data_IF_856338590358
#
_entry.id   IF_856338590358
#
_cell.length_a   1.000
_cell.length_b   1.000
_cell.length_c   1.000
_cell.angle_alpha   90.00
_cell.angle_beta   90.00
_cell.angle_gamma   90.00
#
_symmetry.space_group_name_H-M   'P 1'
#
loop_
_entity.id
_entity.type
_entity.pdbx_description
1 polymer ?
#
# COMPACT_ATOMS: atom_id res chain seq x y z
N UNK A 1 28.08 -16.63 -20.43
CA UNK A 1 26.93 -15.91 -20.45
C UNK A 1 27.26 -15.87 -18.60
N UNK A 2 26.93 -16.75 -17.97
CA UNK A 2 27.31 -16.65 -16.45
C UNK A 2 28.41 -15.80 -16.00
N UNK A 3 29.50 -15.98 -16.67
CA UNK A 3 30.83 -15.26 -16.30
C UNK A 3 30.64 -13.52 -16.40
N UNK A 4 29.38 -13.16 -16.62
CA UNK A 4 29.53 -11.56 -16.95
C UNK A 4 28.28 -11.03 -15.87
N UNK A 5 27.51 -12.34 -15.35
CA UNK A 5 26.61 -11.83 -14.62
C UNK A 5 27.18 -11.06 -12.85
N UNK A 6 28.36 -12.32 -13.05
CA UNK A 6 28.73 -12.68 -11.45
C UNK A 6 29.53 -11.16 -11.09
N UNK A 7 30.11 -10.61 -12.11
CA UNK A 7 30.33 -9.54 -11.54
C UNK A 7 29.34 -7.96 -11.87
N UNK A 8 28.27 -8.22 -12.16
CA UNK A 8 27.34 -7.58 -11.54
C UNK A 8 26.75 -7.53 -10.39
N UNK A 9 26.28 -9.11 -10.14
CA UNK A 9 25.66 -9.66 -8.63
C UNK A 9 27.04 -9.05 -7.27
N UNK A 10 28.33 -9.19 -7.65
CA UNK A 10 29.55 -8.71 -6.85
C UNK A 10 29.48 -6.96 -6.48
N UNK A 11 29.53 -6.33 -8.06
CA UNK A 11 29.15 -4.46 -7.46
C UNK A 11 28.17 -4.37 -6.98
N UNK A 12 26.73 -4.92 -7.48
CA UNK A 12 25.56 -4.30 -6.45
C UNK A 12 25.45 -4.74 -5.11
N UNK A 13 26.32 -6.14 -4.38
CA UNK A 13 25.87 -6.68 -3.16
C UNK A 13 27.17 -5.58 -2.37
N UNK A 14 28.30 -5.55 -3.19
CA UNK A 14 29.10 -5.07 -2.22
C UNK A 14 29.20 -3.58 -1.92
N UNK A 15 28.29 -2.65 -2.47
CA UNK A 15 27.79 -1.03 -2.40
C UNK A 15 26.42 -0.56 -2.52
N UNK A 16 26.52 0.20 -2.10
CA UNK A 16 24.91 1.09 -2.11
C UNK A 16 24.43 1.09 -3.45
N UNK A 17 23.44 1.22 -4.13
CA UNK A 17 22.80 1.25 -5.35
C UNK A 17 23.38 2.65 -5.87
N UNK A 18 23.58 3.61 -5.86
CA UNK A 18 23.68 5.03 -6.27
C UNK A 18 25.11 4.59 -6.15
N UNK A 19 26.55 4.32 -5.29
CA UNK A 19 27.88 3.87 -5.79
C UNK A 19 28.33 2.63 -6.72
N UNK A 20 27.51 2.39 -6.19
CA UNK A 20 27.53 0.78 -7.20
C UNK A 20 27.26 1.28 -8.98
N UNK A 21 26.25 2.40 -9.04
CA UNK A 21 25.88 2.87 -10.21
C UNK A 21 26.96 3.42 -10.74
N UNK A 22 27.47 4.55 -9.89
CA UNK A 22 28.62 5.62 -10.31
C UNK A 22 30.00 4.64 -10.77
N UNK A 23 30.41 3.79 -9.56
CA UNK A 23 31.67 2.67 -10.01
C UNK A 23 31.44 2.09 -11.44
N UNK A 24 30.21 1.59 -11.88
CA UNK A 24 29.63 1.21 -13.41
C UNK A 24 30.21 1.92 -14.35
N UNK A 25 29.41 3.64 -13.54
CA UNK A 25 29.59 4.90 -15.09
C UNK A 25 31.29 4.71 -14.90
N UNK A 26 32.10 5.02 -14.02
CA UNK A 26 33.01 5.05 -14.73
C UNK A 26 34.23 4.28 -15.52
N UNK A 27 33.48 2.82 -15.23
CA UNK A 27 34.58 1.81 -15.65
C UNK A 27 33.73 1.50 -17.17
N UNK A 28 32.58 1.40 -17.27
CA UNK A 28 31.57 1.18 -18.29
C UNK A 28 31.48 -0.24 -18.38
N UNK A 29 32.29 -0.79 -17.11
CA UNK A 29 31.98 -2.45 -17.24
C UNK A 29 32.27 -2.78 -15.97
N UNK A 30 31.42 -3.98 -15.04
CA UNK A 30 31.59 -4.30 -13.76
C UNK A 30 33.16 -5.34 -13.53
N UNK A 31 33.83 -5.99 -14.95
CA UNK A 31 34.54 -6.34 -14.97
C UNK A 31 35.69 -5.74 -15.11
N UNK A 32 35.66 -4.43 -15.78
CA UNK A 32 36.49 -3.46 -15.75
C UNK A 32 36.57 -3.22 -14.43
N UNK A 33 35.83 -3.00 -13.76
CA UNK A 33 35.72 -2.21 -12.24
C UNK A 33 36.64 -3.49 -10.98
N UNK A 34 36.03 -4.26 -11.34
CA UNK A 34 36.66 -5.78 -10.46
C UNK A 34 38.26 -6.22 -11.05
N UNK A 35 38.78 -5.79 -12.00
CA UNK A 35 40.30 -6.05 -12.75
C UNK A 35 41.13 -4.97 -12.14
N UNK A 36 40.59 -3.78 -11.74
CA UNK A 36 41.03 -2.49 -11.71
C UNK A 36 41.82 -2.40 -10.76
N UNK A 37 43.33 -1.65 -11.16
CA UNK A 37 44.54 -1.91 -10.27
C UNK A 37 44.18 -0.33 -8.70
N UNK A 38 43.97 -0.39 -7.87
CA UNK A 38 43.65 -0.04 -5.97
C UNK A 38 43.54 1.63 -6.80
N UNK A 39 44.76 2.20 -7.46
CA UNK A 39 45.11 3.83 -7.89
C UNK A 39 43.55 4.63 -8.68
N UNK A 40 43.00 3.27 -9.34
CA UNK A 40 42.28 3.36 -10.11
C UNK A 40 40.60 4.23 -9.43
N UNK A 41 40.37 3.33 -8.40
CA UNK A 41 39.51 3.98 -7.62
C UNK A 41 39.15 5.10 -7.15
N UNK A 42 40.78 5.59 -6.79
CA UNK A 42 40.63 7.22 -6.14
C UNK A 42 40.22 8.06 -7.42
N UNK A 43 40.13 7.37 -8.32
CA UNK A 43 39.95 8.69 -9.40
C UNK A 43 38.33 8.67 -9.63
N UNK A 44 37.33 8.24 -8.72
CA UNK A 44 35.83 7.92 -8.73
C UNK A 44 35.43 8.94 -7.71
N UNK A 45 34.60 9.93 -7.96
CA UNK A 45 34.31 11.32 -7.29
C UNK A 45 33.63 10.65 -6.22
N UNK A 46 33.60 11.21 -5.09
CA UNK A 46 32.89 10.41 -3.57
C UNK A 46 32.82 9.26 -2.85
N UNK A 47 33.74 8.27 -3.91
CA UNK A 47 34.21 7.29 -2.72
C UNK A 47 35.00 7.49 -1.85
N UNK A 48 33.90 6.68 -0.43
CA UNK A 48 34.82 6.97 0.93
C UNK A 48 35.94 6.15 0.54
N UNK A 49 36.66 5.83 1.63
CA UNK A 49 38.15 5.05 2.09
C UNK A 49 37.61 3.58 2.07
N UNK A 50 36.57 3.42 3.21
CA UNK A 50 36.33 2.31 3.08
C UNK A 50 35.60 1.46 1.99
N UNK A 51 34.82 2.38 1.03
CA UNK A 51 34.28 2.23 -0.14
C UNK A 51 35.01 1.10 -1.17
N UNK A 52 36.37 2.13 -0.82
CA UNK A 52 37.64 1.89 -1.75
C UNK A 52 38.25 0.93 -1.20
N UNK A 53 38.67 0.58 0.19
CA UNK A 53 39.62 -0.78 1.01
C UNK A 53 38.49 -1.79 0.25
N UNK A 54 36.93 -2.28 0.39
CA UNK A 54 36.02 -3.10 -0.01
C UNK A 54 36.44 -3.68 -1.49
N UNK A 55 36.42 -2.64 -2.63
CA UNK A 55 36.71 -2.85 -3.75
C UNK A 55 37.92 -3.41 -3.63
N UNK A 56 38.93 -3.41 -3.60
CA UNK A 56 40.51 -3.81 -3.83
C UNK A 56 40.91 -4.84 -2.99
N UNK A 57 39.56 -5.33 -1.94
CA UNK A 57 39.59 -6.84 -1.35
C UNK A 57 38.66 -7.67 -1.75
N UNK A 58 37.55 -7.31 -2.87
CA UNK A 58 36.50 -8.26 -2.71
C UNK A 58 37.03 -9.31 -3.94
N UNK A 59 36.20 -10.78 -3.03
CA UNK A 59 36.24 -12.22 -3.79
C UNK A 59 35.10 -11.65 -4.84
N UNK A 60 34.89 -12.67 -5.66
CA UNK A 60 33.76 -13.46 -6.40
C UNK A 60 33.08 -14.58 -5.79
N UNK A 61 33.68 -15.14 -4.82
CA UNK A 61 33.10 -15.89 -3.88
C UNK A 61 31.66 -15.83 -3.32
N UNK A 62 31.73 -15.13 -2.93
CA UNK A 62 29.94 -14.32 -2.39
C UNK A 62 28.88 -14.37 -3.67
N UNK A 63 29.64 -13.58 -5.08
CA UNK A 63 28.94 -13.30 -6.06
C UNK A 63 28.59 -15.15 -6.57
N UNK A 64 29.49 -15.67 -6.71
CA UNK A 64 28.92 -17.87 -6.89
C UNK A 64 27.58 -18.04 -6.20
N UNK A 65 28.12 -17.93 -4.86
CA UNK A 65 27.28 -18.06 -3.62
C UNK A 65 25.91 -17.74 -3.93
N UNK A 66 25.69 -16.33 -4.28
CA UNK A 66 24.50 -15.63 -4.46
C UNK A 66 23.90 -16.32 -5.67
N UNK A 67 24.54 -16.35 -6.77
CA UNK A 67 24.34 -16.71 -8.02
C UNK A 67 23.29 -18.68 -7.83
N UNK A 68 24.44 -19.38 -6.51
CA UNK A 68 24.23 -21.07 -7.08
C UNK A 68 22.80 -20.89 -5.77
N UNK A 69 22.81 -19.98 -5.00
CA UNK A 69 21.25 -19.69 -4.15
C UNK A 69 20.03 -19.69 -4.83
N UNK A 70 20.13 -18.26 -6.42
CA UNK A 70 19.38 -17.85 -7.12
C UNK A 70 18.71 -18.95 -8.24
N UNK A 71 19.68 -19.73 -8.70
CA UNK A 71 19.56 -21.17 -9.88
C UNK A 71 18.75 -22.09 -8.59
N UNK A 72 19.23 -22.84 -7.10
CA UNK A 72 18.72 -23.48 -6.25
C UNK A 72 16.71 -22.63 -6.15
N UNK A 73 16.64 -21.58 -6.23
CA UNK A 73 15.84 -21.37 -5.18
C UNK A 73 14.85 -20.55 -6.97
N UNK A 74 15.14 -20.98 -8.22
CA UNK A 74 14.35 -20.62 -9.48
C UNK A 74 14.43 -18.88 -9.29
N UNK A 75 15.02 -17.98 -8.73
CA UNK A 75 15.19 -16.60 -8.91
C UNK A 75 15.93 -15.94 -10.01
N UNK A 76 15.39 -15.00 -11.02
CA UNK A 76 15.94 -14.87 -12.09
C UNK A 76 16.54 -13.33 -11.43
N UNK A 77 17.99 -13.26 -12.05
CA UNK A 77 18.75 -12.07 -11.58
C UNK A 77 19.11 -11.64 -13.42
N UNK A 78 18.06 -10.33 -12.90
CA UNK A 78 17.89 -9.29 -14.00
C UNK A 78 19.37 -7.98 -13.98
N UNK A 79 19.80 -7.87 -14.76
CA UNK A 79 21.05 -7.12 -14.51
C UNK A 79 20.60 -5.63 -15.14
N UNK A 80 21.47 -4.65 -15.02
CA UNK A 80 22.10 -3.48 -16.37
C UNK A 80 21.09 -3.97 -17.79
N UNK A 81 22.55 -4.46 -18.22
CA UNK A 81 22.85 -5.43 -19.16
C UNK A 81 21.51 -6.00 -20.00
N UNK A 82 21.00 -6.59 -19.56
CA UNK A 82 20.05 -7.61 -19.94
C UNK A 82 18.67 -7.06 -20.58
N UNK A 83 18.18 -7.95 -22.07
CA UNK A 83 17.05 -6.82 -22.10
C UNK A 83 15.67 -6.82 -21.65
N UNK A 84 15.85 -7.79 -20.89
CA UNK A 84 14.23 -7.61 -19.98
C UNK A 84 14.47 -6.41 -19.05
N UNK A 85 15.65 -6.01 -18.57
CA UNK A 85 15.59 -5.30 -17.42
C UNK A 85 14.66 -3.46 -18.11
N UNK A 86 13.98 -3.53 -16.96
CA UNK A 86 12.70 -1.89 -17.10
C UNK A 86 13.28 -1.07 -17.60
N UNK A 87 12.84 -0.47 -18.78
CA UNK A 87 13.73 0.62 -19.62
C UNK A 87 13.46 2.15 -18.56
N UNK A 88 12.29 1.84 -17.17
CA UNK A 88 11.17 3.18 -16.10
C UNK A 88 12.67 3.08 -15.68
N UNK A 89 13.42 1.74 -15.45
CA UNK A 89 14.45 1.96 -13.95
C UNK A 89 16.00 2.30 -14.54
N UNK A 90 16.04 2.21 -15.76
CA UNK A 90 16.99 2.99 -16.08
C UNK A 90 17.26 4.60 -16.20
N UNK A 91 16.16 5.27 -16.13
CA UNK A 91 15.66 6.67 -16.06
C UNK A 91 16.02 6.97 -14.69
N UNK A 92 15.83 6.63 -13.75
CA UNK A 92 16.43 6.85 -12.10
C UNK A 92 17.41 7.39 -11.86
N UNK A 93 17.72 8.25 -11.30
CA UNK A 93 18.78 9.08 -10.70
C UNK A 93 19.92 8.12 -10.63
N UNK A 94 19.87 7.01 -9.96
CA UNK A 94 20.33 5.95 -9.61
C UNK A 94 20.12 4.25 -9.53
N UNK A 95 19.91 4.16 -10.57
CA UNK A 95 18.93 2.77 -11.25
C UNK A 95 20.27 1.58 -10.67
N UNK A 96 19.54 0.49 -10.29
CA UNK A 96 19.96 -0.30 -9.64
C UNK A 96 20.63 -1.16 -10.58
N UNK A 97 21.53 -1.45 -10.20
CA UNK A 97 22.35 -2.93 -11.31
C UNK A 97 22.13 -4.35 -11.32
N UNK A 98 21.38 -4.86 -10.48
CA UNK A 98 20.82 -5.96 -10.36
C UNK A 98 19.62 -6.01 -9.94
N UNK A 99 18.40 -6.46 -9.94
CA UNK A 99 17.26 -7.03 -9.54
C UNK A 99 17.18 -8.05 -9.52
N UNK A 100 16.51 -8.66 -8.50
CA UNK A 100 16.13 -10.32 -8.16
C UNK A 100 14.53 -10.45 -8.15
N UNK A 101 13.93 -11.28 -8.97
CA UNK A 101 12.85 -11.80 -9.26
C UNK A 101 12.67 -12.90 -9.24
N UNK A 102 11.08 -13.39 -8.80
CA UNK A 102 10.55 -14.58 -8.42
C UNK A 102 9.02 -14.61 -8.85
N UNK A 103 8.57 -15.87 -9.28
CA UNK A 103 7.49 -16.32 -9.98
C UNK A 103 7.05 -15.78 -11.60
N UNK A 104 5.97 -15.32 -11.63
CA UNK A 104 5.70 -15.00 -13.07
C UNK A 104 6.77 -13.86 -13.58
N UNK A 105 7.28 -14.01 -14.97
CA UNK A 105 8.02 -13.00 -16.02
C UNK A 105 7.01 -11.89 -16.32
N UNK A 106 7.63 -11.06 -15.73
CA UNK A 106 6.54 -9.28 -15.73
C UNK A 106 8.09 -8.65 -16.91
N UNK A 107 6.94 -8.04 -17.89
CA UNK A 107 7.65 -7.26 -18.92
C UNK A 107 7.36 -5.75 -18.52
N UNK A 108 7.99 -5.16 -17.33
CA UNK A 108 7.54 -4.20 -16.90
C UNK A 108 6.79 -2.92 -17.49
N UNK A 109 7.77 -2.98 -18.86
CA UNK A 109 7.59 -1.50 -20.05
C UNK A 109 6.56 -1.68 -21.35
N UNK A 110 5.22 -3.07 -21.06
CA UNK A 110 4.67 -2.89 -21.66
C UNK A 110 3.47 -3.20 -20.68
N UNK A 111 3.49 -2.98 -19.50
CA UNK A 111 2.48 -2.71 -18.20
C UNK A 111 1.89 -1.30 -18.00
N UNK A 112 0.95 -1.20 -17.57
CA UNK A 112 0.11 0.43 -17.13
C UNK A 112 0.60 -0.10 -15.45
N UNK A 113 1.52 0.01 -14.77
CA UNK A 113 2.21 -0.21 -13.39
C UNK A 113 2.08 0.69 -12.68
N UNK A 114 1.00 0.75 -11.81
CA UNK A 114 0.66 1.55 -10.57
C UNK A 114 1.13 1.08 -9.31
N UNK A 115 2.02 2.21 -8.52
CA UNK A 115 2.56 1.53 -7.23
C UNK A 115 1.51 1.87 -6.11
N UNK A 116 1.12 1.29 -5.12
CA UNK A 116 0.26 1.51 -4.01
C UNK A 116 0.93 1.62 -2.54
N UNK A 117 0.95 2.10 -1.76
CA UNK A 117 1.74 2.63 -0.69
C UNK A 117 0.54 3.19 0.08
N UNK A 118 1.01 2.80 1.11
CA UNK A 118 0.06 3.47 3.08
C UNK A 118 0.84 3.24 4.17
N UNK A 119 -0.22 3.59 5.03
CA UNK A 119 0.66 3.65 6.53
C UNK A 119 0.34 2.16 6.83
N UNK A 120 1.43 1.83 7.72
CA UNK A 120 1.52 -0.34 8.29
C UNK A 120 0.01 0.27 9.57
N UNK A 121 -0.63 1.15 9.58
CA UNK A 121 -1.00 1.08 11.14
C UNK A 121 -2.15 1.54 10.51
N UNK A 122 -3.13 1.08 9.11
CA UNK A 122 -3.94 1.89 8.60
C UNK A 122 -5.30 1.54 9.36
N UNK A 123 -6.25 2.51 9.11
CA UNK A 123 -7.58 2.50 9.63
C UNK A 123 -8.30 1.10 8.94
N UNK A 124 -9.37 1.00 9.26
CA UNK A 124 -10.64 0.19 8.59
C UNK A 124 -11.12 0.92 7.14
N UNK A 125 -10.77 2.05 6.97
CA UNK A 125 -11.73 2.42 5.87
C UNK A 125 -9.87 2.45 5.17
N UNK A 126 -8.67 3.02 5.58
CA UNK A 126 -7.89 2.91 4.54
C UNK A 126 -6.97 1.76 4.42
N UNK A 127 -7.25 0.64 4.75
CA UNK A 127 -7.59 -1.09 4.46
C UNK A 127 -8.84 -1.45 3.29
N UNK A 128 -9.45 -1.04 3.42
CA UNK A 128 -10.53 -1.23 2.53
C UNK A 128 -10.46 -0.39 1.49
N UNK A 129 -10.29 0.87 1.24
CA UNK A 129 -9.53 1.28 0.45
C UNK A 129 -8.75 1.12 -0.86
N UNK A 130 -7.58 0.43 0.25
CA UNK A 130 -6.38 -0.20 -0.65
C UNK A 130 -6.59 -1.33 -1.14
N UNK A 131 -7.21 -2.06 -0.79
CA UNK A 131 -8.37 -3.21 -1.46
C UNK A 131 -9.09 -3.12 -2.77
N UNK A 132 -10.23 -2.06 -2.04
CA UNK A 132 -10.82 -2.02 -3.43
C UNK A 132 -10.62 -1.40 -4.70
N UNK A 133 -9.25 -0.19 -4.58
CA UNK A 133 -8.79 0.35 -5.48
C UNK A 133 -7.63 -0.56 -6.01
N UNK A 134 -7.17 -1.53 -5.37
CA UNK A 134 -6.37 -2.38 -6.00
C UNK A 134 -7.12 -3.38 -6.71
N UNK A 135 -8.18 -3.62 -6.77
CA UNK A 135 -8.72 -4.71 -7.19
C UNK A 135 -9.43 -4.19 -8.69
N UNK A 136 -9.77 -3.09 -8.32
CA UNK A 136 -10.27 -2.31 -9.63
C UNK A 136 -9.60 -2.24 -10.86
N UNK A 137 -7.86 -1.61 -9.91
CA UNK A 137 -6.73 -1.36 -11.17
C UNK A 137 -6.73 -2.28 -11.66
N UNK A 138 -6.52 -3.75 -11.29
CA UNK A 138 -6.07 -4.62 -11.44
C UNK A 138 -7.32 -5.57 -12.47
N UNK A 139 -8.59 -5.18 -12.09
CA UNK A 139 -9.53 -5.35 -13.34
C UNK A 139 -9.87 -4.65 -14.66
N UNK A 140 -9.03 -3.68 -14.44
CA UNK A 140 -9.09 -2.84 -15.67
C UNK A 140 -7.74 -2.66 -16.23
N UNK A 141 -7.15 -3.98 -16.21
CA UNK A 141 -5.40 -4.30 -16.92
C UNK A 141 -4.24 -3.58 -16.44
N UNK A 142 -4.81 -3.19 -15.39
CA UNK A 142 -3.70 -1.78 -14.34
C UNK A 142 -2.48 -3.81 -14.08
N UNK A 143 -1.60 -3.27 -14.19
CA UNK A 143 -0.49 -3.81 -12.85
C UNK A 143 -0.28 -3.31 -11.59
N UNK A 144 -0.63 -3.88 -10.67
CA UNK A 144 -0.38 -2.61 -9.16
C UNK A 144 0.70 -3.76 -8.74
N UNK A 145 2.03 -2.68 -8.58
CA UNK A 145 3.04 -2.48 -7.63
C UNK A 145 2.78 -2.45 -6.56
N UNK A 146 3.21 -3.22 -5.37
CA UNK A 146 3.00 -3.09 -3.70
C UNK A 146 3.85 -3.65 -3.41
N UNK A 147 3.84 -3.38 -1.62
CA UNK A 147 4.32 -4.52 -0.64
C UNK A 147 3.62 -5.31 -0.01
N UNK A 148 4.07 -6.10 0.76
CA UNK A 148 3.57 -7.22 1.51
C UNK A 148 3.61 -7.01 3.55
N UNK A 149 3.58 -5.36 3.68
CA UNK A 149 3.98 -4.79 4.26
C UNK A 149 2.52 -5.10 5.62
N UNK A 150 2.30 -5.09 6.66
CA UNK A 150 0.63 -4.87 7.79
C UNK A 150 0.43 -3.68 6.90
N UNK A 151 -0.97 -3.01 6.52
CA UNK A 151 -1.33 -1.97 6.72
C UNK A 151 -2.08 -1.66 5.25
N UNK A 152 -2.13 -0.50 4.30
CA UNK A 152 -2.30 -0.49 3.12
C UNK A 152 -1.68 -1.68 2.18
N UNK A 153 -0.22 -1.43 2.49
CA UNK A 153 0.23 -2.45 1.27
C UNK A 153 -0.51 -3.73 1.44
N UNK A 154 -0.49 -4.35 2.11
CA UNK A 154 -0.49 -5.65 2.11
C UNK A 154 -2.26 -5.76 2.17
N UNK A 155 -3.39 -4.90 2.16
CA UNK A 155 -4.45 -5.16 2.00
C UNK A 155 -5.24 -4.81 0.03
N UNK A 156 -3.60 -3.45 -0.26
CA UNK A 156 -3.46 -3.87 -1.55
C UNK A 156 -3.49 -4.94 -2.26
N UNK A 157 -2.15 -5.58 -2.04
CA UNK A 157 -1.72 -7.00 -2.30
C UNK A 157 -2.82 -8.01 -1.96
N UNK A 158 -3.70 -7.66 -1.16
CA UNK A 158 -4.87 -8.70 -1.28
C UNK A 158 -6.12 -8.69 -2.33
N UNK A 159 -6.00 -7.37 -2.54
CA UNK A 159 -7.23 -7.02 -3.31
C UNK A 159 -6.47 -7.31 -4.96
N UNK A 160 -5.81 -7.28 -4.96
CA UNK A 160 -5.02 -7.54 -6.34
C UNK A 160 -5.11 -8.96 -6.40
N UNK A 161 -4.77 -9.58 -5.76
CA UNK A 161 -4.77 -11.32 -5.68
C UNK A 161 -5.92 -12.16 -5.88
N UNK A 162 -7.34 -11.74 -5.32
CA UNK A 162 -8.32 -11.50 -5.33
C UNK A 162 -9.12 -11.60 -6.58
N UNK A 163 -8.98 -10.73 -7.55
CA UNK A 163 -8.88 -10.78 -9.10
C UNK A 163 -8.41 -11.82 -9.77
N UNK A 164 -7.53 -12.19 -9.33
CA UNK A 164 -6.78 -13.86 -10.42
C UNK A 164 -6.00 -12.91 -11.16
N UNK A 165 -5.55 -11.64 -11.39
CA UNK A 165 -4.65 -10.63 -12.60
C UNK A 165 -2.93 -10.90 -11.43
N UNK A 166 -2.00 -10.97 -12.73
CA UNK A 166 -0.70 -10.60 -11.73
C UNK A 166 -0.53 -8.94 -11.39
N UNK A 167 0.12 -9.51 -10.48
CA UNK A 167 0.65 -8.47 -9.06
C UNK A 167 2.25 -8.17 -9.10
N UNK A 168 2.75 -7.34 -8.80
CA UNK A 168 4.20 -6.98 -8.24
C UNK A 168 4.47 -6.98 -7.02
N UNK A 169 4.54 -7.59 -5.81
CA UNK A 169 5.39 -7.31 -4.88
C UNK A 169 7.05 -7.29 -4.76
N UNK A 170 7.39 -5.71 -4.45
CA UNK A 170 8.67 -5.68 -4.14
C UNK A 170 8.77 -5.68 -1.99
N UNK A 171 10.17 -5.83 -1.98
CA UNK A 171 10.15 -6.19 -0.93
C UNK A 171 11.74 -5.90 -0.34
N UNK A 172 11.81 -5.67 0.84
CA UNK A 172 12.78 -5.34 1.41
C UNK A 172 13.85 -6.26 2.03
N UNK A 173 14.00 -7.18 1.59
CA UNK A 173 14.72 -8.17 2.04
C UNK A 173 14.67 -9.15 0.42
N UNK A 174 15.27 -10.27 0.65
CA UNK A 174 15.35 -11.22 -0.50
C UNK A 174 13.99 -11.79 -0.53
N UNK A 175 13.89 -12.09 -2.21
CA UNK A 175 12.54 -12.77 -2.37
C UNK A 175 11.95 -14.17 -1.60
N UNK A 176 13.12 -14.55 -1.37
CA UNK A 176 12.57 -16.06 -0.88
C UNK A 176 12.45 -15.92 0.68
N UNK A 177 12.27 -14.55 1.43
CA UNK A 177 12.34 -14.50 2.99
C UNK A 177 10.80 -13.91 3.09
N UNK A 178 9.67 -14.40 3.84
CA UNK A 178 8.85 -13.86 4.25
C UNK A 178 8.82 -12.81 5.22
N UNK A 179 8.17 -11.97 4.95
CA UNK A 179 7.59 -10.58 5.99
C UNK A 179 7.78 -10.89 6.87
N UNK A 180 6.69 -11.88 7.06
CA UNK A 180 5.74 -12.52 8.42
C UNK A 180 6.33 -13.98 8.88
N UNK A 181 7.20 -14.02 9.91
CA UNK A 181 7.71 -15.45 10.15
C UNK A 181 6.61 -16.94 10.45
N UNK A 182 5.42 -16.22 10.21
CA UNK A 182 4.48 -17.70 10.36
C UNK A 182 3.83 -18.50 9.10
N UNK A 183 2.85 -19.14 9.38
CA UNK A 183 2.81 -19.95 8.23
C UNK A 183 1.61 -19.20 6.62
N UNK A 184 0.92 -18.20 7.19
CA UNK A 184 0.45 -17.66 6.88
C UNK A 184 1.32 -16.26 6.05
N UNK A 185 2.65 -15.76 6.42
CA UNK A 185 3.42 -15.32 5.72
C UNK A 185 4.08 -15.80 4.53
N UNK A 186 4.22 -17.20 4.81
CA UNK A 186 4.87 -18.34 3.77
C UNK A 186 3.66 -18.55 2.57
N UNK A 187 2.49 -18.84 3.29
CA UNK A 187 2.17 -18.82 2.07
C UNK A 187 1.02 -17.93 1.23
N UNK A 188 1.35 -16.64 1.89
CA UNK A 188 0.97 -15.11 1.08
C UNK A 188 2.42 -15.08 -0.01
N UNK A 189 3.17 -15.23 0.64
CA UNK A 189 4.31 -15.04 -0.52
C UNK A 189 4.57 -16.03 -1.40
N UNK A 190 3.89 -17.36 -1.11
CA UNK A 190 4.11 -18.36 -1.92
C UNK A 190 2.96 -17.98 -3.40
N UNK A 191 1.42 -17.81 -2.99
CA UNK A 191 0.84 -17.38 -3.42
C UNK A 191 0.47 -15.99 -4.57
N UNK A 192 1.77 -15.51 -4.11
CA UNK A 192 2.21 -13.86 -4.89
C UNK A 192 2.89 -14.57 -5.81
N UNK A 193 3.99 -15.56 -5.99
CA UNK A 193 4.69 -15.76 -6.40
C UNK A 193 4.17 -16.55 -7.82
N UNK A 194 3.29 -17.47 -7.12
CA UNK A 194 2.37 -18.13 -8.34
C UNK A 194 1.53 -17.69 -8.82
N UNK A 195 0.54 -16.24 -9.15
CA UNK A 195 0.39 -15.63 -9.34
C UNK A 195 0.54 -14.25 -9.99
N UNK A 196 1.96 -13.82 -9.69
CA UNK A 196 2.84 -12.72 -9.81
C UNK A 196 3.88 -12.60 -9.53
N UNK A 197 4.54 -11.49 -9.19
CA UNK A 197 5.95 -11.20 -9.62
C UNK A 197 6.57 -10.62 -7.82
N UNK A 198 7.56 -11.71 -7.58
CA UNK A 198 8.25 -10.98 -6.35
C UNK A 198 9.62 -10.18 -6.92
N UNK A 199 9.84 -8.78 -5.88
CA UNK A 199 11.29 -8.19 -6.95
C UNK A 199 11.58 -7.50 -5.50
N UNK A 200 13.42 -7.75 -5.51
CA UNK A 200 14.13 -7.05 -4.82
C UNK A 200 15.75 -6.64 -5.22
N UNK A 201 15.99 -5.79 -4.73
CA UNK A 201 17.58 -5.33 -4.40
C UNK A 201 18.13 -6.16 -3.78
N UNK A 202 17.46 -6.47 -2.76
CA UNK A 202 18.49 -7.62 -1.72
C UNK A 202 18.67 -9.39 -2.31
N UNK A 203 19.91 -10.10 -2.36
CA UNK A 203 20.53 -11.08 -2.50
C UNK A 203 19.51 -12.11 -1.70
N UNK A 204 19.36 -13.17 -2.11
CA UNK A 204 18.28 -14.20 -1.59
C UNK A 204 18.71 -14.55 -0.18
N UNK A 205 18.30 -15.00 0.84
CA UNK A 205 18.10 -15.35 2.23
C UNK A 205 18.18 -13.72 3.10
N UNK A 206 18.48 -12.96 2.61
CA UNK A 206 18.77 -11.45 3.21
C UNK A 206 17.27 -11.13 3.97
N UNK A 207 17.37 -10.43 5.31
CA UNK A 207 16.28 -10.67 6.03
C UNK A 207 15.70 -8.73 5.94
N UNK A 208 14.03 -8.91 5.67
CA UNK A 208 13.63 -7.21 5.85
C UNK A 208 14.02 -6.50 7.47
N UNK A 209 15.03 -6.13 6.55
CA UNK A 209 15.98 -4.58 7.84
C UNK A 209 15.48 -3.34 7.68
N UNK A 210 14.93 -2.40 8.58
CA UNK A 210 14.42 -1.35 8.53
C UNK A 210 15.12 -0.30 7.57
N UNK A 211 16.83 -0.64 7.17
CA UNK A 211 17.66 0.29 6.24
C UNK A 211 17.30 -0.21 4.71
N UNK A 212 16.96 -1.32 4.60
CA UNK A 212 16.35 -1.55 3.19
C UNK A 212 15.33 -1.04 2.39
N UNK A 213 14.04 -0.35 3.21
CA UNK A 213 12.72 0.24 3.20
C UNK A 213 13.45 1.71 2.16
N UNK A 214 14.21 2.03 2.11
CA UNK A 214 14.18 2.93 1.42
C UNK A 214 14.86 2.79 0.28
N UNK A 215 15.49 1.99 -0.46
CA UNK A 215 15.87 1.42 -1.33
C UNK A 215 14.55 0.44 -2.32
N UNK A 216 13.79 -0.28 -1.66
CA UNK A 216 12.96 -0.99 -1.93
C UNK A 216 11.44 -0.16 -2.17
N UNK A 217 11.52 1.81 -1.10
CA UNK A 217 10.92 2.20 -2.04
C UNK A 217 11.04 2.83 -3.00
N UNK A 218 12.45 3.38 -3.37
CA UNK A 218 12.77 3.59 -4.93
C UNK A 218 12.45 2.47 -6.06
N UNK A 219 12.92 1.35 -5.37
CA UNK A 219 12.65 0.34 -6.51
C UNK A 219 10.97 -0.05 -7.43
N UNK A 220 10.35 0.61 -6.08
CA UNK A 220 8.75 0.43 -6.06
C UNK A 220 8.19 1.45 -7.01
N UNK A 221 8.59 2.82 -6.89
CA UNK A 221 8.60 4.23 -7.69
C UNK A 221 9.09 4.30 -8.68
N UNK A 222 9.73 3.51 -9.31
CA UNK A 222 11.34 2.97 -10.10
C UNK A 222 9.96 2.25 -11.31
N UNK A 223 9.26 1.47 -10.68
CA UNK A 223 8.76 0.00 -11.83
C UNK A 223 7.55 0.50 -12.03
N UNK A 224 7.20 1.90 -11.30
CA UNK A 224 5.73 2.67 -11.46
C UNK A 224 5.44 3.62 -12.76
N UNK A 225 4.47 4.04 -12.96
CA UNK A 225 4.01 4.94 -13.87
C UNK A 225 2.95 6.27 -12.94
N UNK A 226 2.64 5.40 -11.99
CA UNK A 226 2.31 6.66 -10.68
C UNK A 226 2.10 6.36 -9.58
N UNK A 227 1.92 6.69 -8.52
CA UNK A 227 1.71 6.43 -7.20
C UNK A 227 0.48 6.56 -6.55
N UNK A 228 0.10 5.99 -6.14
CA UNK A 228 -1.39 5.80 -5.18
C UNK A 228 -1.16 6.05 -3.41
N UNK A 229 -0.88 6.64 -2.93
CA UNK A 229 -0.75 6.79 -1.65
C UNK A 229 -2.38 7.29 -0.70
N UNK A 230 -2.56 5.55 0.19
CA UNK A 230 -3.99 5.17 0.57
C UNK A 230 -4.16 6.47 1.98
N UNK A 231 -3.01 5.67 2.81
CA UNK A 231 -3.82 6.91 4.32
C UNK A 231 -1.91 7.46 4.56
N UNK A 232 -1.70 8.24 4.86
CA UNK A 232 0.02 8.48 5.15
C UNK A 232 -0.18 9.63 6.59
N UNK A 233 -0.14 9.52 7.96
CA UNK A 233 0.39 10.19 8.88
C UNK A 233 1.40 11.69 8.66
N UNK A 234 1.76 12.36 9.54
CA UNK A 234 2.97 13.64 9.05
C UNK A 234 4.04 13.29 9.29
N UNK A 235 4.35 11.75 10.03
CA UNK A 235 5.85 11.00 9.71
C UNK A 235 5.64 9.92 9.37
N UNK A 236 4.97 9.57 8.18
CA UNK A 236 5.01 8.35 7.20
C UNK A 236 6.15 8.39 6.80
N UNK A 237 6.23 6.58 6.33
CA UNK A 237 7.13 6.53 5.32
C UNK A 237 6.56 6.78 3.53
N UNK A 238 5.42 6.58 3.92
CA UNK A 238 4.35 6.89 2.73
C UNK A 238 4.68 8.11 2.07
N UNK A 239 5.03 9.29 2.79
CA UNK A 239 5.31 10.72 2.50
C UNK A 239 6.79 10.72 1.49
N UNK A 240 7.92 9.61 1.74
CA UNK A 240 8.71 9.80 1.70
C UNK A 240 8.62 9.14 -0.34
N UNK A 241 7.79 7.91 0.27
CA UNK A 241 7.10 7.40 -1.40
C UNK A 241 6.76 8.39 -2.04
N UNK A 242 5.69 9.28 -1.67
CA UNK A 242 5.37 10.18 -2.57
C UNK A 242 6.35 11.63 -2.75
N UNK A 243 7.14 11.84 -2.21
CA UNK A 243 8.31 12.67 -2.88
C UNK A 243 9.50 12.20 -3.76
N UNK A 244 9.92 10.89 -3.61
CA UNK A 244 10.35 10.37 -5.06
C UNK A 244 9.86 9.87 -5.70
N UNK A 245 8.52 9.92 -5.94
CA UNK A 245 7.53 10.11 -7.51
C UNK A 245 8.15 11.19 -7.95
N UNK A 246 7.66 12.27 -6.76
CA UNK A 246 7.55 13.67 -7.66
C UNK A 246 9.05 14.10 -8.11
N UNK A 247 9.64 13.42 -7.54
CA UNK A 247 10.76 14.10 -7.92
C UNK A 247 11.59 12.92 -9.23
N UNK A 248 10.93 11.89 -9.57
CA UNK A 248 11.09 11.35 -10.78
C UNK A 248 9.94 11.88 -11.97
N UNK A 249 9.04 12.82 -11.20
CA UNK A 249 8.25 13.71 -12.21
C UNK A 249 6.79 12.62 -12.62
N UNK A 250 6.35 11.45 -11.48
CA UNK A 250 5.25 10.49 -11.47
C UNK A 250 4.47 10.97 -11.00
N UNK A 251 3.03 11.43 -11.30
CA UNK A 251 1.79 11.86 -10.76
C UNK A 251 1.63 10.84 -9.31
N UNK A 252 0.98 11.45 -8.27
CA UNK A 252 0.94 10.68 -6.98
C UNK A 252 -0.67 11.06 -6.65
N UNK A 253 -1.12 10.13 -6.73
CA UNK A 253 -2.60 10.29 -6.47
C UNK A 253 -3.06 9.90 -5.41
N UNK A 254 -3.67 10.79 -4.28
CA UNK A 254 -4.61 10.43 -2.82
C UNK A 254 -5.71 10.28 -2.82
N UNK A 255 -5.69 9.26 -1.60
CA UNK A 255 -7.70 8.94 -0.89
C UNK A 255 -7.49 9.95 -0.17
N UNK A 256 -8.91 11.07 -0.29
CA UNK A 256 -9.36 11.93 0.01
C UNK A 256 -9.70 11.23 2.21
N UNK A 257 -9.61 11.91 3.08
CA UNK A 257 -9.61 10.82 4.16
C UNK A 257 -10.43 12.34 4.90
N UNK A 258 -11.19 12.01 6.51
CA UNK A 258 -11.70 13.17 7.23
C UNK A 258 -10.58 13.56 7.65
N UNK A 259 -10.94 15.38 7.79
CA UNK A 259 -10.33 16.29 8.56
C UNK A 259 -9.96 15.89 9.79
N UNK A 260 -9.11 15.98 10.33
CA UNK A 260 -8.50 15.52 11.75
C UNK A 260 -7.78 13.56 12.32
N UNK A 261 -8.22 13.16 10.87
CA UNK A 261 -7.59 11.81 11.04
C UNK A 261 -6.08 11.85 11.23
N UNK A 262 -5.31 11.11 12.41
CA UNK A 262 -4.23 11.06 12.66
C UNK A 262 -3.39 10.48 11.29
N UNK A 263 -3.83 9.13 10.86
CA UNK A 263 -3.92 8.16 9.69
C UNK A 263 -3.32 9.15 8.28
N UNK A 264 -4.04 9.56 8.09
CA UNK A 264 -3.86 10.38 7.19
C UNK A 264 -3.94 11.69 6.96
N UNK A 265 -3.34 12.12 7.92
CA UNK A 265 -3.02 14.06 7.90
C UNK A 265 -1.77 13.95 7.03
N UNK A 266 -1.01 13.31 6.58
CA UNK A 266 0.03 13.69 5.82
C UNK A 266 -0.36 13.41 4.23
N UNK A 267 -1.50 12.51 3.72
CA UNK A 267 -1.65 13.01 2.07
C UNK A 267 -3.24 14.03 2.58
N UNK A 268 -3.73 14.08 3.14
CA UNK A 268 -4.70 15.45 3.13
C UNK A 268 -4.02 16.82 3.06
N UNK A 269 -2.58 16.43 3.78
CA UNK A 269 -2.01 17.79 3.53
C UNK A 269 -1.14 18.01 1.99
N UNK A 270 -0.70 16.89 1.70
CA UNK A 270 -0.10 16.61 0.08
C UNK A 270 -1.44 17.02 -0.96
N UNK A 271 -2.69 16.84 -0.65
CA UNK A 271 -3.92 17.40 -1.26
C UNK A 271 -3.77 19.32 -1.13
N UNK A 272 -4.00 19.59 -0.06
CA UNK A 272 -3.73 21.05 0.52
C UNK A 272 -2.97 21.69 -0.38
N UNK A 273 -1.70 20.86 -0.48
CA UNK A 273 -0.50 21.67 -1.10
C UNK A 273 -0.72 21.35 -3.02
N UNK A 274 -1.40 20.97 -3.35
CA UNK A 274 -1.89 20.62 -4.48
C UNK A 274 -0.56 19.30 -5.28
N UNK A 275 -0.14 18.86 -4.64
CA UNK A 275 1.11 18.13 -4.55
C UNK A 275 1.03 16.76 -5.01
N UNK A 276 -0.50 16.64 -4.84
CA UNK A 276 -1.21 15.40 -5.36
C UNK A 276 -2.80 15.22 -6.14
N UNK A 277 -3.11 14.27 -7.13
CA UNK A 277 -4.54 14.40 -7.43
C UNK A 277 -5.31 13.64 -6.73
N UNK A 278 -6.84 13.89 -6.44
CA UNK A 278 -7.86 13.52 -5.26
C UNK A 278 -8.39 12.25 -5.77
N UNK A 279 -8.24 10.82 -5.49
CA UNK A 279 -8.58 9.72 -6.39
C UNK A 279 -9.95 9.04 -5.21
N UNK A 280 -11.19 8.69 -5.67
CA UNK A 280 -12.46 8.11 -5.04
C UNK A 280 -12.18 6.59 -5.90
N UNK A 281 -11.81 6.01 -6.78
CA UNK A 281 -12.10 4.77 -6.79
C UNK A 281 -10.41 4.51 -8.08
N UNK A 282 -9.76 3.28 -8.30
CA UNK A 282 -9.16 3.04 -9.46
C UNK A 282 -8.84 3.71 -10.42
N UNK A 283 -10.06 3.84 -11.01
CA UNK A 283 -10.53 4.29 -12.72
C UNK A 283 -9.91 5.41 -12.63
N UNK A 284 -9.92 6.56 -11.85
CA UNK A 284 -9.08 8.33 -12.06
C UNK A 284 -7.94 7.93 -11.75
N UNK A 285 -7.45 6.87 -11.15
CA UNK A 285 -6.04 6.66 -11.49
C UNK A 285 -5.63 6.50 -13.11
N UNK A 286 -6.24 5.81 -14.12
CA UNK A 286 -5.98 5.18 -15.15
C UNK A 286 -6.21 6.15 -16.15
N UNK A 287 -7.46 7.36 -16.13
CA UNK A 287 -7.33 8.15 -17.03
C UNK A 287 -6.23 9.03 -17.57
N UNK A 288 -5.54 9.33 -16.99
CA UNK A 288 -4.24 9.68 -17.12
C UNK A 288 -3.42 8.71 -17.90
N UNK A 289 -3.77 7.37 -18.17
CA UNK A 289 -2.60 6.32 -18.75
C UNK A 289 -3.49 5.77 -19.59
N UNK A 290 -4.69 5.69 -20.32
CA UNK A 290 -5.43 5.09 -21.46
C UNK A 290 -4.80 5.50 -23.03
N UNK A 291 -4.25 6.55 -22.87
CA UNK A 291 -3.65 6.84 -23.87
C UNK A 291 -2.19 6.40 -24.49
N UNK A 292 -1.88 6.17 -23.64
CA UNK A 292 -0.35 5.43 -23.73
C UNK A 292 -0.71 3.56 -23.64
N UNK A 293 -1.37 2.94 -22.67
CA UNK A 293 -1.94 1.61 -22.56
C UNK A 293 -2.84 1.30 -23.45
N UNK A 294 -3.33 1.43 -24.35
CA UNK A 294 -5.07 1.60 -25.33
C UNK A 294 -5.10 -0.26 -25.36
N UNK A 295 -4.19 -1.21 -25.24
CA UNK A 295 -4.23 -2.77 -25.75
C UNK A 295 -4.09 -3.34 -24.44
N UNK A 296 -4.16 -2.60 -23.02
CA UNK A 296 -3.69 -3.50 -22.06
C UNK A 296 -4.90 -2.63 -20.80
N UNK A 297 -4.98 -1.56 -20.90
CA UNK A 297 -6.57 -0.73 -20.01
C UNK A 297 -7.78 -0.82 -20.59
N UNK A 298 -8.45 -1.24 -20.09
CA UNK A 298 -10.10 -1.39 -20.28
C UNK A 298 -11.03 -0.58 -19.48
N UNK A 299 -11.88 0.40 -20.17
CA UNK A 299 -13.11 0.72 -18.94
C UNK A 299 -13.39 -0.30 -17.70
N UNK A 300 -13.48 0.84 -17.12
CA UNK A 300 -14.06 -0.10 -15.54
C UNK A 300 -14.96 -1.10 -16.19
N UNK A 301 -15.41 -2.11 -15.40
CA UNK A 301 -16.82 -3.08 -15.96
C UNK A 301 -17.89 -2.16 -15.44
N UNK A 302 -18.87 -2.06 -15.92
CA UNK A 302 -20.17 -1.23 -15.73
C UNK A 302 -20.69 -2.07 -14.29
N UNK A 303 -19.95 -1.17 -13.09
CA UNK A 303 -20.70 -1.95 -11.82
C UNK A 303 -21.73 -2.54 -12.10
N UNK A 304 -22.87 -3.13 -11.71
CA UNK A 304 -23.99 -3.43 -11.57
C UNK A 304 -24.81 -1.81 -10.78
N UNK A 305 -25.00 -1.10 -10.96
CA UNK A 305 -25.25 0.34 -10.69
C UNK A 305 -26.54 -0.46 -9.20
N UNK A 306 -26.07 0.01 -7.99
CA UNK A 306 -27.01 -0.56 -6.70
C UNK A 306 -27.95 0.19 -7.73
N UNK A 307 -28.90 -0.32 -7.59
CA UNK A 307 -30.54 -0.02 -8.27
C UNK A 307 -31.05 0.98 -7.00
N UNK A 308 -30.59 1.87 -6.27
CA UNK A 308 -31.26 2.94 -5.32
C UNK A 308 -30.57 4.47 -5.33
N UNK A 309 -30.84 4.98 -6.70
CA UNK A 309 -30.66 6.30 -6.58
C UNK A 309 -32.25 6.69 -6.28
N UNK A 310 -32.66 7.13 -5.22
CA UNK A 310 -34.07 7.45 -4.99
C UNK A 310 -34.35 8.30 -6.60
N UNK A 311 -35.68 7.88 -7.02
CA UNK A 311 -36.37 8.49 -8.19
C UNK A 311 -36.71 10.20 -7.62
N UNK A 312 -36.24 10.85 -8.13
CA UNK A 312 -36.54 11.80 -8.34
C UNK A 312 -38.31 12.59 -8.16
N UNK A 313 -38.66 13.03 -6.91
CA UNK A 313 -39.82 13.14 -6.79
C UNK A 313 -40.75 13.68 -8.25
N UNK A 314 -41.62 13.53 -8.36
CA UNK A 314 -42.43 14.04 -9.85
C UNK A 314 -42.23 15.55 -10.01
N UNK A 315 -42.35 15.78 -10.96
CA UNK A 315 -42.27 17.39 -11.11
C UNK A 315 -43.73 17.76 -10.32
N UNK A 316 -43.95 18.82 -10.39
CA UNK A 316 -45.51 19.47 -9.52
C UNK A 316 -46.29 19.88 -10.78
N UNK A 317 -47.40 19.60 -10.66
CA UNK A 317 -48.44 20.07 -11.98
C UNK A 317 -48.10 21.35 -12.13
N UNK A 318 -47.88 21.78 -13.18
CA UNK A 318 -48.27 23.20 -13.79
C UNK A 318 -49.42 23.66 -13.69
N UNK A 319 -49.99 24.42 -12.92
CA UNK A 319 -51.06 25.30 -12.33
C UNK A 319 -51.18 25.55 -11.05
N UNK A 320 -51.39 26.83 -10.89
CA UNK A 320 -52.22 27.69 -9.99
C UNK A 320 -51.36 29.36 -10.02
N UNK A 321 -52.56 29.96 -9.47
CA UNK A 321 -52.59 31.78 -9.41
C UNK A 321 -52.19 31.61 -8.30
N UNK A 322 -51.64 33.07 -8.62
CA UNK A 322 -50.83 33.57 -7.12
C UNK A 322 -51.44 33.75 -5.78
N UNK A 323 -50.95 32.97 -4.33
CA UNK A 323 -52.04 33.24 -3.66
C UNK A 323 -51.09 34.41 -2.28
N UNK A 324 -51.35 35.09 -2.19
CA UNK A 324 -51.32 36.63 -1.32
C UNK A 324 -50.75 36.11 0.03
N UNK A 325 -49.66 36.53 0.50
CA UNK A 325 -49.19 36.96 1.59
C UNK A 325 -49.55 37.01 2.80
N UNK A 326 -49.63 36.07 3.94
CA UNK A 326 -50.05 35.53 5.29
C UNK A 326 -49.02 35.64 5.86
N UNK A 327 -48.36 36.23 6.75
CA UNK A 327 -47.64 36.16 7.44
C UNK A 327 -48.03 34.66 8.97
N UNK A 328 -46.80 33.77 8.93
CA UNK A 328 -47.08 32.58 9.97
C UNK A 328 -45.56 32.00 10.30
N UNK A 329 -44.75 32.63 10.66
CA UNK A 329 -43.48 31.69 10.95
C UNK A 329 -43.55 30.57 11.51
N UNK A 330 -43.22 29.48 10.46
CA UNK A 330 -42.86 27.86 10.78
C UNK A 330 -41.41 27.77 11.14
N UNK A 331 -41.10 27.42 12.09
CA UNK A 331 -39.67 26.99 12.36
C UNK A 331 -39.30 25.94 11.17
N UNK A 332 -38.13 26.42 10.65
CA UNK A 332 -37.35 25.06 10.09
C UNK A 332 -36.78 23.91 10.67
N UNK A 333 -37.79 22.89 10.54
CA UNK A 333 -37.53 21.79 11.64
C UNK A 333 -35.47 21.46 11.08
N UNK A 334 -35.42 21.16 12.08
CA UNK A 334 -34.30 20.58 12.19
C UNK A 334 -34.11 18.98 11.67
N UNK A 335 -32.67 18.98 11.03
CA UNK A 335 -32.08 17.84 10.58
C UNK A 335 -32.19 16.76 11.39
N UNK A 336 -32.04 15.64 11.27
CA UNK A 336 -33.07 14.52 11.99
C UNK A 336 -31.94 14.13 13.07
N UNK A 337 -32.02 14.47 14.42
CA UNK A 337 -31.06 14.05 15.49
C UNK A 337 -30.74 12.46 15.54
N UNK A 338 -29.80 11.97 15.44
CA UNK A 338 -29.42 10.34 16.02
C UNK A 338 -30.06 10.16 16.78
N UNK A 339 -31.04 8.76 16.45
CA UNK A 339 -31.63 8.32 17.65
C UNK A 339 -31.37 7.73 19.07
N UNK A 340 -31.11 8.82 20.03
CA UNK A 340 -30.62 8.02 21.24
C UNK A 340 -31.38 6.73 22.16
N UNK A 341 -30.39 5.54 21.97
CA UNK A 341 -31.43 4.82 22.55
C UNK A 341 -30.54 4.62 24.14
N UNK A 342 -31.41 4.60 25.08
CA UNK A 342 -31.66 5.06 26.46
C UNK A 342 -31.78 3.12 26.52
N UNK A 343 -30.47 2.62 26.67
CA UNK A 343 -29.63 1.13 27.53
C UNK A 343 -30.60 1.10 29.05
N UNK A 344 -30.56 2.24 29.60
CA UNK A 344 -30.67 2.22 31.23
C UNK A 344 -31.95 1.46 31.31
N UNK A 345 -33.12 1.86 30.24
CA UNK A 345 -34.35 1.65 30.35
C UNK A 345 -34.66 0.05 30.65
N UNK A 346 -33.54 -0.42 30.25
CA UNK A 346 -34.03 -1.87 29.75
C UNK A 346 -32.73 -2.76 30.54
N UNK A 347 -33.08 -2.68 32.24
CA UNK A 347 -31.86 -3.46 33.04
C UNK A 347 -32.08 -4.81 33.14
N UNK A 348 -33.36 -5.18 32.95
CA UNK A 348 -33.94 -7.06 32.48
C UNK A 348 -33.59 -7.45 31.45
N UNK A 349 -32.62 -7.05 30.38
CA UNK A 349 -31.83 -7.90 29.40
C UNK A 349 -30.71 -7.32 29.23
N UNK A 350 -29.99 -6.56 29.82
CA UNK A 350 -28.22 -6.48 29.98
C UNK A 350 -28.17 -6.05 31.45
N UNK A 351 -26.81 -6.45 31.52
CA UNK A 351 -26.48 -6.35 33.03
C UNK A 351 -25.57 -5.12 33.04
N UNK A 352 -25.20 -4.35 34.03
CA UNK A 352 -24.80 -2.79 34.24
C UNK A 352 -23.17 -2.70 33.39
N UNK A 353 -22.24 -3.94 33.36
CA UNK A 353 -21.39 -3.44 32.53
C UNK A 353 -21.66 -3.70 31.21
N UNK A 354 -22.57 -4.33 30.49
CA UNK A 354 -23.21 -4.31 29.14
C UNK A 354 -23.73 -3.20 28.80
N UNK A 355 -24.45 -2.30 29.41
CA UNK A 355 -25.49 -1.10 29.59
C UNK A 355 -24.30 -0.14 29.33
N UNK A 356 -22.87 -0.05 30.18
CA UNK A 356 -22.30 0.62 30.18
C UNK A 356 -20.96 1.07 28.64
N UNK A 357 -21.05 -0.22 28.56
CA UNK A 357 -20.11 -0.53 26.75
C UNK A 357 -20.88 -0.23 25.81
N UNK A 358 -22.38 -0.91 26.29
CA UNK A 358 -23.23 -0.29 24.75
C UNK A 358 -23.38 1.10 24.75
N UNK A 359 -23.57 1.92 26.02
CA UNK A 359 -23.39 3.17 26.23
C UNK A 359 -22.13 3.68 25.50
N UNK A 360 -21.28 3.66 26.16
CA UNK A 360 -19.85 3.81 25.26
C UNK A 360 -19.69 4.13 23.50
N UNK A 361 -20.14 2.41 23.10
CA UNK A 361 -20.09 2.36 21.53
C UNK A 361 -21.23 3.34 21.40
N UNK A 362 -22.33 3.87 21.41
CA UNK A 362 -23.57 4.91 20.87
C UNK A 362 -22.17 5.88 20.72
N UNK A 363 -21.99 6.19 21.84
CA UNK A 363 -20.55 7.46 21.86
C UNK A 363 -19.85 7.72 21.26
N UNK A 364 -19.41 6.40 20.10
CA UNK A 364 -18.78 6.71 19.21
C UNK A 364 -17.39 6.01 19.55
N UNK A 365 -16.81 5.48 20.80
CA UNK A 365 -15.97 4.60 21.41
C UNK A 365 -15.90 3.19 20.66
N UNK A 366 -15.10 3.34 19.72
CA UNK A 366 -15.04 1.86 18.91
C UNK A 366 -13.98 0.89 19.25
N UNK A 367 -13.08 1.70 19.90
CA UNK A 367 -11.91 0.68 19.97
C UNK A 367 -11.51 0.04 21.60
N UNK A 368 -11.10 -1.03 22.12
CA UNK A 368 -11.21 -1.35 23.28
C UNK A 368 -10.15 -0.54 24.18
N UNK A 369 -9.48 0.28 24.30
CA UNK A 369 -8.91 0.90 25.26
C UNK A 369 -9.70 2.15 25.19
N UNK A 370 -10.33 3.28 24.58
CA UNK A 370 -11.39 3.67 24.49
C UNK A 370 -12.83 3.19 25.56
N UNK A 371 -13.32 2.16 24.75
CA UNK A 371 -14.01 1.71 25.71
C UNK A 371 -14.21 1.47 27.04
N UNK A 372 -12.77 1.16 27.65
CA UNK A 372 -12.43 1.12 28.83
C UNK A 372 -12.35 1.76 29.84
N UNK A 373 -11.79 3.06 28.93
CA UNK A 373 -11.66 4.48 29.37
C UNK A 373 -13.23 5.05 29.67
N UNK A 374 -13.58 4.88 28.56
CA UNK A 374 -15.27 5.18 29.28
C UNK A 374 -16.43 4.79 29.28
N UNK A 375 -16.32 3.61 29.63
CA UNK A 375 -17.50 2.34 30.45
C UNK A 375 -17.41 2.48 31.81
N UNK A 376 -15.95 2.79 32.22
CA UNK A 376 -15.71 2.26 33.79
C UNK A 376 -15.63 0.85 34.35
N UNK A 377 -15.88 0.19 32.67
CA UNK A 377 -15.80 -1.18 33.25
C UNK A 377 -13.99 -1.79 33.34
N UNK A 378 -13.59 -2.54 34.39
CA UNK A 378 -12.51 -3.08 34.06
C UNK A 378 -11.69 -3.78 32.98
N UNK A 379 -10.88 -4.27 32.68
CA UNK A 379 -9.70 -4.55 31.55
C UNK A 379 -10.70 -6.12 31.66
N UNK A 380 -10.68 -6.83 32.64
CA UNK A 380 -10.91 -8.10 32.50
C UNK A 380 -12.45 -8.48 32.55
N UNK A 381 -12.91 -7.99 32.73
CA UNK A 381 -14.53 -7.83 32.57
C UNK A 381 -15.02 -7.44 31.01
N UNK A 382 -14.50 -6.10 30.78
CA UNK A 382 -15.01 -5.32 29.80
C UNK A 382 -14.74 -6.69 28.38
N UNK A 383 -13.41 -7.71 28.44
CA UNK A 383 -13.03 -8.22 27.02
C UNK A 383 -14.62 -9.45 27.22
N UNK A 384 -14.73 -9.60 28.68
CA UNK A 384 -15.68 -10.87 28.45
C UNK A 384 -17.12 -10.17 28.13
N UNK A 385 -17.49 -9.29 28.67
CA UNK A 385 -18.63 -8.65 28.24
C UNK A 385 -18.85 -8.50 26.65
N UNK A 386 -17.62 -7.72 26.44
CA UNK A 386 -18.03 -7.20 24.78
C UNK A 386 -18.11 -8.63 23.80
N UNK A 387 -17.20 -9.24 24.11
CA UNK A 387 -17.38 -10.88 23.46
C UNK A 387 -18.72 -11.58 23.85
N UNK A 388 -19.52 -11.91 24.70
CA UNK A 388 -20.49 -12.43 25.23
C UNK A 388 -21.61 -10.92 24.32
N UNK A 389 -21.54 -9.80 24.13
CA UNK A 389 -22.70 -9.17 23.63
C UNK A 389 -22.24 -9.03 22.05
N UNK A 390 -21.14 -9.44 21.30
CA UNK A 390 -20.74 -9.85 19.99
C UNK A 390 -21.32 -11.60 19.83
N UNK A 391 -21.58 -12.30 20.56
CA UNK A 391 -22.01 -13.94 20.49
C UNK A 391 -23.55 -13.37 20.55
N UNK A 392 -24.48 -12.71 21.25
CA UNK A 392 -25.26 -12.09 20.88
C UNK A 392 -26.29 -11.50 20.31
N UNK A 393 -25.36 -10.99 19.33
CA UNK A 393 -25.63 -10.24 18.27
C UNK A 393 -25.79 -8.64 18.11
N UNK A 394 -24.90 -8.49 19.44
CA UNK A 394 -25.22 -6.73 19.79
C UNK A 394 -24.32 -6.12 19.28
N UNK A 395 -23.38 -6.27 19.03
CA UNK A 395 -21.69 -5.77 18.54
C UNK A 395 -21.21 -6.62 17.66
N UNK A 396 -20.88 -5.61 16.53
CA UNK A 396 -20.02 -6.46 15.44
C UNK A 396 -18.51 -5.84 15.85
N UNK A 397 -17.44 -7.24 15.34
CA UNK A 397 -16.50 -6.97 15.64
C UNK A 397 -15.85 -6.93 14.53
N UNK A 398 -15.70 -5.89 13.54
CA UNK A 398 -15.20 -6.00 12.06
C UNK A 398 -13.54 -6.17 12.06
N UNK A 399 -12.80 -5.59 13.59
CA UNK A 399 -11.53 -6.16 13.30
C UNK A 399 -11.22 -6.44 14.67
N UNK A 400 -10.12 -7.24 15.35
CA UNK A 400 -10.20 -7.41 16.46
C UNK A 400 -10.03 -6.38 17.64
N UNK A 401 -9.30 -5.35 17.52
CA UNK A 401 -9.54 -4.22 18.02
C UNK A 401 -10.76 -2.88 17.50
N UNK A 402 -11.39 -3.08 17.06
CA UNK A 402 -12.58 -1.98 16.85
C UNK A 402 -14.48 -2.70 16.89
N UNK A 403 -14.88 -2.33 17.70
CA UNK A 403 -16.34 -2.63 17.76
C UNK A 403 -17.04 -1.80 17.27
N UNK A 404 -18.76 -2.12 16.65
CA UNK A 404 -19.56 -1.26 16.27
C UNK A 404 -20.58 -2.04 17.12
N UNK A 405 -21.94 -1.21 17.16
CA UNK A 405 -23.27 -1.13 16.78
C UNK A 405 -23.78 -2.18 15.80
N UNK A 406 -24.50 -3.07 16.34
CA UNK A 406 -25.36 -4.17 14.92
C UNK A 406 -26.88 -3.10 15.05
N UNK A 407 -27.22 -3.53 13.47
CA UNK A 407 -28.59 -2.87 12.98
C UNK A 407 -29.81 -3.38 14.64
N UNK A 408 -29.53 -4.80 14.57
CA UNK A 408 -30.22 -5.64 15.82
C UNK A 408 -30.15 -4.82 17.07
N UNK A 409 -29.13 -4.02 17.55
CA UNK A 409 -28.94 -3.14 18.66
C UNK A 409 -29.34 -1.98 18.40
N UNK A 410 -29.20 -1.48 17.35
CA UNK A 410 -30.31 0.02 16.81
C UNK A 410 -31.76 0.19 16.77
N UNK A 411 -32.17 -1.40 16.76
CA UNK A 411 -33.45 -1.74 16.06
C UNK A 411 -33.97 -1.80 17.68
N UNK A 412 -33.92 -1.80 18.38
CA UNK A 412 -33.73 -1.61 20.60
C UNK A 412 -34.27 -0.60 20.48
N UNK A 413 -35.56 -0.18 19.83
CA UNK A 413 -36.74 0.93 20.34
C UNK A 413 -37.57 0.45 21.42
#
# INVERSE_FOLDING_TARGET
>A
MYASIKYWVWLADLLPTAVGHRVYQFFNSPIEAFLAEPERYDLIPGLTRQQKELLCHASLDRADSILEECARKEIRVVTWQDADYPERLRSMPAPPLVVYAQGRPCHFDDEAAIAMAGTRRASPYGRRMARDIACELTQMGSLVVTGIVAGCDLSAARGALETGQPLVCVLAGGVDVPYYQSESGKRLLAEIAEQGTLVSLSPPGTPHLGGLFRSRNELLVGLSLGVVCVEAGQRSGTLQVARMAMEQGRPVYVVPANVGSPSSAGTNELLRQNLAVPILRGAHVLEDFYAQFPNRLHPAPRSQRHRSAPKPPPAPPANSAPLQDKGTEKKVDSASQPVYIDFHTRKNQFTDDEIALLTALQQGYESMDDLIAHSGVPVDRAISTITLLSLRGFVDNPTSSYFTLTDQAKELE
#
